data_IF_044259921303
#
_entry.id   IF_044259921303
#
_cell.length_a   1.000
_cell.length_b   1.000
_cell.length_c   1.000
_cell.angle_alpha   90.00
_cell.angle_beta   90.00
_cell.angle_gamma   90.00
#
_symmetry.space_group_name_H-M   'P 1'
#
loop_
_entity.id
_entity.type
_entity.pdbx_description
1 polymer ?
#
# COMPACT_ATOMS: atom_id res chain seq x y z
N UNK A 1 40.27 -31.03 -1.42
CA UNK A 1 40.13 -29.45 -1.92
C UNK A 1 38.70 -28.96 -3.07
N UNK A 2 38.86 -30.39 -4.28
CA UNK A 2 38.23 -29.72 -5.17
C UNK A 2 36.68 -29.92 -4.97
N UNK A 3 36.29 -30.27 -4.72
CA UNK A 3 34.81 -30.59 -4.19
C UNK A 3 34.36 -29.76 -3.34
N UNK A 4 34.81 -28.76 -2.35
CA UNK A 4 34.55 -27.88 -1.29
C UNK A 4 34.43 -26.49 -2.65
N UNK A 5 35.20 -26.38 -3.50
CA UNK A 5 35.06 -25.02 -4.50
C UNK A 5 34.37 -25.65 -5.36
N UNK A 6 33.90 -26.67 -5.70
CA UNK A 6 32.60 -26.68 -6.93
C UNK A 6 31.52 -26.58 -6.14
N UNK A 7 31.32 -26.85 -4.67
CA UNK A 7 29.95 -26.62 -3.91
C UNK A 7 29.81 -25.01 -3.60
N UNK A 8 31.20 -24.53 -3.13
CA UNK A 8 31.45 -22.97 -2.89
C UNK A 8 31.19 -22.21 -4.19
N UNK A 9 31.66 -22.48 -5.67
CA UNK A 9 30.71 -22.08 -6.55
C UNK A 9 29.54 -22.37 -7.22
N UNK A 10 28.72 -23.14 -6.46
CA UNK A 10 27.12 -23.72 -6.48
C UNK A 10 26.57 -22.90 -5.99
N UNK A 11 26.64 -22.35 -4.45
CA UNK A 11 26.05 -21.98 -3.59
C UNK A 11 26.11 -20.42 -4.02
N UNK A 12 26.99 -19.76 -4.49
CA UNK A 12 27.23 -18.03 -4.86
C UNK A 12 26.92 -18.25 -6.11
N UNK A 13 26.35 -19.00 -7.58
CA UNK A 13 25.48 -19.30 -8.35
C UNK A 13 24.11 -19.15 -7.63
N UNK A 14 23.79 -19.67 -6.68
CA UNK A 14 22.24 -19.56 -6.20
C UNK A 14 21.76 -18.37 -5.97
N UNK A 15 22.71 -17.86 -5.08
CA UNK A 15 22.58 -16.63 -4.28
C UNK A 15 22.06 -15.59 -5.14
N UNK A 16 23.02 -15.73 -6.10
CA UNK A 16 22.32 -14.79 -7.78
C UNK A 16 21.18 -14.88 -8.26
N UNK A 17 20.66 -15.49 -8.20
CA UNK A 17 19.15 -15.66 -8.62
C UNK A 17 18.36 -15.36 -8.02
N UNK A 18 18.46 -15.25 -6.74
CA UNK A 18 17.50 -14.28 -5.98
C UNK A 18 17.65 -12.57 -5.68
N UNK A 19 18.36 -12.36 -6.24
CA UNK A 19 18.63 -10.72 -6.38
C UNK A 19 17.93 -10.36 -7.87
N UNK A 20 16.62 -10.40 -7.32
CA UNK A 20 15.77 -9.96 -7.88
C UNK A 20 15.75 -8.83 -8.02
N UNK A 21 14.93 -7.85 -9.17
CA UNK A 21 15.42 -6.32 -9.11
C UNK A 21 13.98 -5.87 -8.35
N UNK A 22 14.15 -4.98 -7.19
CA UNK A 22 13.17 -5.19 -6.34
C UNK A 22 11.84 -4.17 -7.40
N UNK A 23 10.74 -4.48 -7.00
CA UNK A 23 9.58 -3.64 -8.22
C UNK A 23 9.41 -2.26 -7.25
N UNK A 24 9.00 -1.81 -8.39
CA UNK A 24 8.54 -0.04 -7.95
C UNK A 24 7.03 -0.10 -7.71
N UNK A 25 6.96 0.03 -6.25
CA UNK A 25 5.57 -0.11 -5.77
C UNK A 25 4.66 1.47 -5.59
N UNK A 26 3.74 1.47 -6.26
CA UNK A 26 2.94 2.87 -6.58
C UNK A 26 1.75 2.79 -5.35
N UNK A 27 1.31 3.18 -4.50
CA UNK A 27 0.15 3.16 -3.65
C UNK A 27 -0.99 4.53 -3.71
N UNK A 28 -1.69 4.20 -4.37
CA UNK A 28 -2.88 5.32 -4.61
C UNK A 28 -3.98 5.20 -3.52
N UNK A 29 -4.25 6.27 -2.62
CA UNK A 29 -4.87 6.15 -1.66
C UNK A 29 -5.87 7.41 -1.83
N UNK A 30 -7.08 6.91 -2.31
CA UNK A 30 -8.42 7.75 -2.47
C UNK A 30 -8.81 7.90 -1.02
N UNK A 31 -9.48 9.77 -1.14
CA UNK A 31 -9.98 9.99 0.08
C UNK A 31 -11.35 9.98 -0.26
N UNK A 32 -12.25 9.85 0.80
CA UNK A 32 -14.19 9.85 1.32
C UNK A 32 -14.17 9.13 -0.25
N UNK A 33 -13.64 8.39 -1.14
CA UNK A 33 -14.17 7.14 -2.14
C UNK A 33 -15.02 5.96 -1.43
N UNK A 34 -16.54 5.93 -1.41
CA UNK A 34 -17.10 4.70 -1.41
C UNK A 34 -16.70 3.15 -2.51
N UNK A 35 -17.15 2.50 -1.96
CA UNK A 35 -16.55 1.32 -2.69
C UNK A 35 -17.82 0.75 -3.87
N UNK A 36 -19.03 1.75 -4.03
CA UNK A 36 -19.78 2.01 -5.21
C UNK A 36 -19.27 2.86 -6.18
N UNK A 37 -18.59 4.07 -5.83
CA UNK A 37 -18.21 4.64 -7.21
C UNK A 37 -17.60 4.53 -7.89
N UNK A 38 -16.42 3.89 -8.13
CA UNK A 38 -15.79 3.10 -9.44
C UNK A 38 -16.83 2.36 -10.58
N UNK A 39 -16.78 2.72 -11.82
CA UNK A 39 -17.68 2.09 -12.61
C UNK A 39 -17.68 0.57 -12.51
N UNK A 40 -17.26 0.47 -12.51
CA UNK A 40 -16.80 -1.77 -12.33
C UNK A 40 -17.44 -1.76 -11.42
N UNK A 41 -17.54 -1.08 -9.88
CA UNK A 41 -18.34 -1.64 -9.13
C UNK A 41 -19.83 -0.69 -9.03
N UNK A 42 -20.28 -0.19 -10.48
CA UNK A 42 -21.36 0.26 -10.22
C UNK A 42 -21.63 2.31 -9.94
N UNK A 43 -21.07 2.06 -9.64
CA UNK A 43 -20.61 3.66 -9.73
C UNK A 43 -21.52 4.74 -11.35
N UNK A 44 -21.75 5.94 -11.48
CA UNK A 44 -22.54 6.70 -12.44
C UNK A 44 -21.45 6.97 -13.26
N UNK A 45 -20.19 7.65 -12.56
CA UNK A 45 -19.17 8.30 -13.00
C UNK A 45 -18.24 7.07 -13.58
N UNK A 46 -18.09 7.46 -15.12
CA UNK A 46 -17.23 6.56 -15.70
C UNK A 46 -15.49 6.83 -15.48
N UNK A 47 -15.00 5.88 -14.78
CA UNK A 47 -13.65 5.29 -14.36
C UNK A 47 -12.51 4.34 -15.24
N UNK A 48 -12.58 4.74 -16.46
CA UNK A 48 -11.66 3.58 -17.30
C UNK A 48 -10.34 3.38 -16.88
N UNK A 49 -9.69 3.80 -15.94
CA UNK A 49 -8.47 4.16 -15.63
C UNK A 49 -8.41 2.62 -14.61
N UNK A 50 -9.89 2.83 -13.72
CA UNK A 50 -9.72 2.04 -12.64
C UNK A 50 -10.47 0.32 -12.72
N UNK A 51 -11.15 0.76 -14.21
CA UNK A 51 -11.49 -0.42 -14.72
C UNK A 51 -10.88 -1.09 -15.49
N UNK A 52 -9.94 -0.42 -15.96
CA UNK A 52 -8.07 -1.66 -16.57
C UNK A 52 -8.09 -1.63 -15.55
N UNK A 53 -7.86 -1.29 -14.06
CA UNK A 53 -6.26 -1.78 -13.50
C UNK A 53 -7.50 -3.01 -12.72
N UNK A 54 -8.91 -3.03 -12.66
CA UNK A 54 -9.45 -4.04 -11.52
C UNK A 54 -9.73 -5.13 -12.87
N UNK A 55 -9.78 -4.66 -14.42
CA UNK A 55 -9.79 -5.96 -15.40
C UNK A 55 -8.34 -6.91 -15.18
N UNK A 56 -7.45 -6.21 -15.48
CA UNK A 56 -6.26 -6.74 -15.85
C UNK A 56 -4.90 -7.06 -14.43
N UNK A 57 -5.69 -6.41 -13.45
CA UNK A 57 -4.96 -6.41 -11.74
C UNK A 57 -5.53 -7.86 -11.21
N UNK A 58 -5.47 -7.22 -9.81
CA UNK A 58 -6.09 -8.25 -8.59
C UNK A 58 -6.68 -7.05 -8.04
N UNK A 59 -8.26 -7.63 -7.60
CA UNK A 59 -9.36 -7.03 -6.93
C UNK A 59 -9.32 -7.65 -5.61
N UNK A 60 -9.10 -7.07 -4.51
CA UNK A 60 -9.87 -7.74 -3.04
C UNK A 60 -11.25 -7.21 -2.45
N UNK A 61 -11.67 -8.48 -2.78
CA UNK A 61 -13.38 -8.12 -2.26
C UNK A 61 -13.18 -7.75 -0.90
N UNK A 62 -12.16 -8.06 0.51
CA UNK A 62 -12.90 -8.23 1.69
C UNK A 62 -10.93 -7.36 2.09
N UNK A 63 -10.71 -6.15 1.75
CA UNK A 63 -9.59 -5.43 1.99
C UNK A 63 -9.99 -4.12 3.50
N UNK A 64 -9.68 -4.11 4.53
CA UNK A 64 -9.92 -3.19 5.68
C UNK A 64 -8.51 -2.48 5.66
N UNK A 65 -8.64 -1.18 6.05
CA UNK A 65 -7.63 -0.38 6.46
C UNK A 65 -7.72 -0.20 7.68
N UNK A 66 -6.54 0.41 8.30
CA UNK A 66 -6.46 0.32 9.94
C UNK A 66 -7.47 1.48 10.73
N UNK A 67 -8.19 2.12 9.88
CA UNK A 67 -8.81 2.94 10.84
C UNK A 67 -10.65 3.26 9.47
N UNK A 68 -11.24 3.41 10.14
CA UNK A 68 -12.93 4.15 9.03
C UNK A 68 -12.59 5.60 8.65
N UNK A 69 -11.40 6.17 9.42
CA UNK A 69 -11.08 7.52 9.32
C UNK A 69 -9.85 7.84 8.37
N UNK A 70 -9.81 8.56 7.75
CA UNK A 70 -8.48 9.50 6.57
C UNK A 70 -7.09 9.37 7.79
N UNK A 71 -7.36 10.30 8.29
CA UNK A 71 -5.92 10.76 9.37
C UNK A 71 -5.09 9.17 9.94
N UNK A 72 -6.24 8.28 10.54
CA UNK A 72 -5.44 7.42 11.34
C UNK A 72 -4.94 6.64 10.51
N UNK A 73 -5.22 6.30 9.31
CA UNK A 73 -5.28 5.05 8.36
C UNK A 73 -4.04 5.94 7.25
N UNK A 74 -4.05 7.07 6.91
CA UNK A 74 -2.69 7.63 6.18
C UNK A 74 -1.44 7.64 7.46
N UNK A 75 -1.87 7.64 8.55
CA UNK A 75 -0.73 7.57 9.74
C UNK A 75 0.01 5.96 9.72
N UNK A 76 -1.12 4.70 9.50
CA UNK A 76 -0.78 3.69 9.88
C UNK A 76 0.23 3.24 8.55
N UNK A 77 -0.25 3.87 7.12
CA UNK A 77 0.07 3.59 6.13
C UNK A 77 2.51 4.01 5.80
N UNK A 78 1.66 5.44 6.66
CA UNK A 78 3.06 6.61 6.57
C UNK A 78 4.24 5.92 7.13
N UNK A 79 3.98 4.97 8.58
CA UNK A 79 4.57 4.94 9.37
C UNK A 79 5.10 3.39 9.99
N UNK A 80 4.00 2.33 9.23
CA UNK A 80 4.21 0.93 9.32
C UNK A 80 3.25 0.68 10.64
N UNK A 81 2.63 1.37 11.44
CA UNK A 81 2.14 1.48 13.23
C UNK A 81 0.80 1.77 12.95
N UNK A 82 0.16 0.70 14.10
CA UNK A 82 -1.14 1.11 14.03
C UNK A 82 -1.53 1.69 14.49
N UNK A 83 -2.46 2.98 14.19
CA UNK A 83 -2.66 4.44 14.56
C UNK A 83 -2.83 4.26 16.33
N UNK A 84 -3.78 3.39 17.32
CA UNK A 84 -3.64 2.80 18.45
C UNK A 84 -2.69 3.23 19.55
N UNK A 85 -1.56 2.77 18.71
CA UNK A 85 -0.21 3.02 19.11
C UNK A 85 0.34 4.50 19.10
N UNK A 86 -0.17 5.70 18.67
CA UNK A 86 -0.02 7.04 18.64
C UNK A 86 -1.12 7.30 19.66
N UNK A 87 -1.08 8.72 19.61
CA UNK A 87 -1.61 9.20 20.40
C UNK A 87 -2.85 9.97 19.79
N UNK A 88 -2.98 9.84 18.23
CA UNK A 88 -4.59 9.84 17.31
C UNK A 88 -5.39 8.61 17.49
N UNK A 89 -5.78 8.52 18.82
CA UNK A 89 -6.94 7.30 19.47
C UNK A 89 -8.25 7.27 18.46
N UNK A 90 -8.11 8.93 18.35
CA UNK A 90 -10.07 9.15 17.67
C UNK A 90 -9.68 10.25 17.34
N UNK A 91 -10.47 10.65 16.13
CA UNK A 91 -10.84 11.78 15.02
C UNK A 91 -9.81 11.47 14.27
N UNK A 92 -9.57 12.92 13.71
CA UNK A 92 -8.87 13.24 12.77
C UNK A 92 -7.62 14.23 13.43
N UNK A 93 -6.37 14.81 12.49
CA UNK A 93 -5.84 15.61 12.81
C UNK A 93 -6.20 17.28 12.13
N UNK A 94 -6.71 17.80 13.35
CA UNK A 94 -6.85 19.48 12.68
C UNK A 94 -5.65 20.36 13.35
N UNK A 95 -5.27 20.83 12.22
CA UNK A 95 -3.94 21.65 11.73
C UNK A 95 -5.17 23.05 12.28
N UNK A 96 -4.70 23.57 13.92
CA UNK A 96 -4.89 24.91 14.32
C UNK A 96 -4.52 25.69 12.94
N UNK A 97 -5.27 26.80 12.67
CA UNK A 97 -4.58 28.08 11.52
C UNK A 97 -3.42 28.76 12.02
N UNK A 98 -2.07 28.78 12.06
CA UNK A 98 -1.51 29.71 12.88
C UNK A 98 -1.76 30.69 12.73
N UNK A 99 -1.81 31.48 14.07
CA UNK A 99 -2.23 32.60 14.04
C UNK A 99 -0.95 33.99 13.87
N UNK A 100 -1.36 34.50 12.91
CA UNK A 100 -0.59 35.22 12.28
C UNK A 100 -0.61 36.39 13.32
N UNK A 101 0.84 36.38 14.32
CA UNK A 101 1.14 37.55 15.30
C UNK A 101 1.45 38.93 14.24
#
# INVERSE_FOLDING_TARGET
MKTNLILLSFLLTVINCFAGKTPNIILILADDMGPGEPSHMGGLVPTPALDRMAKEGMRFTDAHTTSSVCTPTRYGILTGRYNWRSRLKRGVCWVKPVQKL
#
